data_IF_378775354281
#
_entry.id   IF_378775354281
#
_cell.length_a   1.000
_cell.length_b   1.000
_cell.length_c   1.000
_cell.angle_alpha   90.00
_cell.angle_beta   90.00
_cell.angle_gamma   90.00
#
_symmetry.space_group_name_H-M   'P 1'
#
loop_
_entity.id
_entity.type
_entity.pdbx_description
1 polymer ?
#
# COMPACT_ATOMS: atom_id res chain seq x y z
N UNK A 1 -15.64 18.79 -1.43
CA UNK A 1 -15.76 17.60 -0.22
C UNK A 1 -14.75 16.95 0.29
N UNK A 2 -14.27 16.33 1.68
CA UNK A 2 -13.36 15.74 1.94
C UNK A 2 -14.07 14.45 2.73
N UNK A 3 -14.17 13.23 1.78
CA UNK A 3 -14.69 12.34 2.14
C UNK A 3 -13.31 11.75 3.31
N UNK A 4 -14.01 10.86 4.35
CA UNK A 4 -12.98 9.66 5.56
C UNK A 4 -13.11 8.43 5.04
N UNK A 5 -12.04 8.13 4.24
CA UNK A 5 -11.62 7.09 3.71
C UNK A 5 -11.27 5.52 5.03
N UNK A 6 -10.71 6.06 5.71
CA UNK A 6 -10.21 5.03 6.75
C UNK A 6 -9.90 5.86 8.01
N UNK A 7 -10.36 5.39 9.37
CA UNK A 7 -10.04 5.95 10.37
C UNK A 7 -8.75 4.91 11.14
N UNK A 8 -8.36 5.16 12.19
CA UNK A 8 -6.64 4.52 12.70
C UNK A 8 -7.63 3.41 12.93
N UNK A 9 -8.42 3.49 14.34
CA UNK A 9 -9.16 2.13 14.74
C UNK A 9 -9.26 1.32 13.72
N UNK A 10 -10.03 1.07 12.65
CA UNK A 10 -10.35 0.15 11.76
C UNK A 10 -8.95 -0.54 10.27
N UNK A 11 -8.62 0.64 10.52
CA UNK A 11 -6.86 0.13 10.18
C UNK A 11 -6.34 -0.92 10.73
N UNK A 12 -6.09 -0.67 11.90
CA UNK A 12 -5.90 -1.38 13.22
C UNK A 12 -6.23 -2.60 13.25
N UNK A 13 -8.19 -2.63 13.66
CA UNK A 13 -9.18 -4.12 13.03
C UNK A 13 -8.20 -4.73 11.96
N UNK A 14 -8.39 -4.59 10.87
CA UNK A 14 -8.27 -4.69 9.85
C UNK A 14 -6.71 -5.81 9.41
N UNK A 15 -5.97 -5.13 10.20
CA UNK A 15 -4.61 -5.25 9.94
C UNK A 15 -3.84 -6.32 11.34
N UNK A 16 -5.00 -6.55 12.19
CA UNK A 16 -5.03 -6.77 13.89
C UNK A 16 -4.61 -8.33 13.36
N UNK A 17 -4.65 -9.15 12.34
CA UNK A 17 -4.05 -10.09 12.54
C UNK A 17 -2.12 -10.45 11.79
N UNK A 18 -1.53 -9.32 11.69
CA UNK A 18 0.06 -8.39 10.99
C UNK A 18 0.20 -7.94 12.97
N UNK A 19 1.66 -7.80 12.54
CA UNK A 19 2.65 -7.38 13.38
C UNK A 19 3.04 -6.12 12.67
N UNK A 20 2.68 -5.68 11.85
CA UNK A 20 3.46 -4.83 10.88
C UNK A 20 2.97 -3.23 11.70
N UNK A 21 1.67 -3.06 12.16
CA UNK A 21 1.36 -1.92 13.62
C UNK A 21 1.98 -1.74 14.94
N UNK A 22 2.70 -3.00 14.81
CA UNK A 22 2.81 -3.29 16.33
C UNK A 22 3.57 -1.94 16.90
N UNK A 23 3.65 -1.66 17.69
CA UNK A 23 4.69 -0.28 18.57
C UNK A 23 4.20 0.96 17.94
N UNK A 24 3.79 1.23 16.67
CA UNK A 24 3.56 2.48 15.64
C UNK A 24 2.38 3.33 16.58
N UNK A 25 2.46 4.30 16.70
CA UNK A 25 1.82 5.41 17.42
C UNK A 25 0.42 5.63 16.50
N UNK A 26 -1.02 6.09 17.30
CA UNK A 26 -1.74 6.44 15.89
C UNK A 26 -2.05 7.79 15.43
N UNK A 27 -0.84 8.68 15.75
CA UNK A 27 -0.77 9.88 14.82
C UNK A 27 0.25 9.15 13.39
N UNK A 28 0.86 8.48 13.71
CA UNK A 28 1.77 7.62 12.33
C UNK A 28 1.19 6.88 12.03
N UNK A 29 0.15 6.38 12.27
CA UNK A 29 -1.36 5.43 11.60
C UNK A 29 -1.67 6.60 10.49
N UNK A 30 -1.97 7.68 10.99
CA UNK A 30 -2.55 8.47 10.20
C UNK A 30 -1.82 8.99 9.45
N UNK A 31 -0.79 9.24 9.36
CA UNK A 31 0.23 9.86 8.29
C UNK A 31 -0.04 8.59 7.47
N UNK A 32 0.01 7.41 8.08
CA UNK A 32 -0.04 6.01 6.73
C UNK A 32 -1.39 6.27 6.26
N UNK A 33 -2.03 6.50 6.40
CA UNK A 33 -3.46 6.23 6.08
C UNK A 33 -3.45 7.88 4.74
N UNK A 34 -3.01 8.78 5.41
CA UNK A 34 -3.26 10.22 4.34
C UNK A 34 -2.42 9.82 3.16
N UNK A 35 -1.01 8.65 3.46
CA UNK A 35 -0.13 9.20 2.34
C UNK A 35 -0.91 7.85 1.24
N UNK A 36 -1.79 6.66 1.50
CA UNK A 36 -2.45 5.66 1.32
C UNK A 36 -3.15 6.37 0.57
N UNK A 37 -4.34 7.32 0.95
CA UNK A 37 -5.32 7.95 0.10
C UNK A 37 -4.80 8.38 -0.74
N UNK A 38 -3.42 9.84 -0.44
CA UNK A 38 -3.46 10.16 -2.03
C UNK A 38 -2.59 9.25 -3.00
N UNK A 39 -2.95 8.11 -2.76
CA UNK A 39 -1.89 7.27 -4.00
C UNK A 39 -3.59 6.49 -4.89
N UNK A 40 -4.54 6.25 -4.23
CA UNK A 40 -5.66 5.64 -4.42
C UNK A 40 -6.41 6.93 -4.85
N UNK A 41 -6.49 8.42 -4.72
CA UNK A 41 -7.13 9.20 -5.17
C UNK A 41 -7.22 9.37 -6.60
N UNK A 42 -6.11 9.46 -7.18
CA UNK A 42 -6.00 9.17 -8.83
C UNK A 42 -6.57 8.40 -9.63
N UNK A 43 -6.91 6.85 -8.58
CA UNK A 43 -7.48 5.74 -9.60
C UNK A 43 -8.65 5.84 -9.67
N UNK A 44 -9.77 6.93 -8.15
CA UNK A 44 -11.04 7.05 -8.00
C UNK A 44 -11.69 7.30 -9.63
N UNK A 45 -12.72 6.74 -9.88
CA UNK A 45 -13.60 7.66 -11.27
C UNK A 45 -14.71 7.65 -10.73
N UNK A 46 -15.38 7.03 -9.96
CA UNK A 46 -16.67 7.50 -9.33
C UNK A 46 -16.43 7.71 -7.57
N UNK A 47 -17.11 8.30 -6.88
CA UNK A 47 -17.62 8.70 -5.29
C UNK A 47 -18.47 8.05 -4.79
N UNK A 48 -18.59 7.76 -3.98
CA UNK A 48 -19.59 6.42 -3.32
C UNK A 48 -20.61 8.12 -2.94
N UNK A 49 -21.90 7.60 -2.55
CA UNK A 49 -22.80 8.43 -1.54
C UNK A 49 -21.87 8.76 -0.40
N UNK A 50 -22.17 9.68 0.58
CA UNK A 50 -21.68 9.89 1.90
C UNK A 50 -22.58 9.90 2.90
N UNK A 51 -22.57 9.67 3.57
CA UNK A 51 -22.98 9.74 5.18
C UNK A 51 -22.90 11.25 5.27
N UNK A 52 -23.79 12.25 5.61
CA UNK A 52 -23.92 13.71 5.97
C UNK A 52 -23.40 13.78 7.41
N UNK A 53 -23.37 13.11 8.57
CA UNK A 53 -23.13 13.11 9.77
C UNK A 53 -21.35 12.41 9.54
N UNK A 54 -20.95 11.76 8.86
CA UNK A 54 -19.72 11.27 9.04
C UNK A 54 -18.69 11.08 8.34
N UNK A 55 -19.42 11.91 6.74
CA UNK A 55 -18.23 12.18 5.65
C UNK A 55 -17.64 10.84 4.83
N UNK A 56 -18.35 9.69 5.34
CA UNK A 56 -17.54 8.65 4.95
C UNK A 56 -19.03 7.57 3.67
N UNK A 57 -18.80 6.42 3.47
CA UNK A 57 -19.53 6.11 2.28
C UNK A 57 -20.45 5.60 3.77
N UNK A 58 -21.79 6.08 2.73
CA UNK A 58 -23.22 5.58 3.15
C UNK A 58 -23.74 3.82 3.45
N UNK A 59 -22.99 3.31 2.72
CA UNK A 59 -23.20 1.93 2.60
C UNK A 59 -21.86 1.20 3.23
N UNK A 60 -22.41 0.41 3.91
CA UNK A 60 -21.24 -0.38 5.18
C UNK A 60 -20.57 -1.30 3.86
N UNK A 61 -20.96 -1.90 3.24
CA UNK A 61 -20.12 -2.65 2.15
C UNK A 61 -18.98 -1.79 1.14
N UNK A 62 -19.56 -1.15 0.94
CA UNK A 62 -18.55 0.52 0.61
C UNK A 62 -17.39 0.51 1.03
N UNK A 63 -18.20 1.54 2.02
CA UNK A 63 -16.82 1.54 3.24
C UNK A 63 -15.98 0.69 3.82
N UNK A 64 -16.52 -0.43 3.75
CA UNK A 64 -15.62 -1.61 4.28
C UNK A 64 -14.90 -1.79 3.35
N UNK A 65 -14.72 -1.92 2.02
CA UNK A 65 -13.61 -1.74 0.87
C UNK A 65 -13.29 -0.91 0.90
N UNK A 66 -13.38 0.34 0.87
CA UNK A 66 -12.62 1.63 1.29
C UNK A 66 -11.31 1.53 2.39
N UNK A 67 -12.07 1.09 3.30
CA UNK A 67 -11.10 0.71 4.45
C UNK A 67 -10.25 -0.50 4.33
N UNK A 68 -10.16 -1.13 2.95
CA UNK A 68 -9.60 -2.53 3.01
C UNK A 68 -8.30 -1.83 1.91
N UNK A 69 -9.17 -1.45 1.23
CA UNK A 69 -8.37 -0.28 0.04
C UNK A 69 -7.03 0.41 0.65
N UNK A 70 -7.53 0.76 1.75
CA UNK A 70 -6.30 1.93 2.70
C UNK A 70 -5.33 0.77 3.34
N UNK A 71 -6.19 0.09 4.31
CA UNK A 71 -5.37 -1.29 5.16
C UNK A 71 -4.14 -1.65 3.84
N UNK A 72 -4.82 -2.56 2.83
CA UNK A 72 -3.83 -3.20 1.79
C UNK A 72 -2.59 -2.27 1.91
N UNK A 73 -2.78 -1.24 1.60
CA UNK A 73 -1.78 -0.10 0.76
C UNK A 73 -1.02 -0.61 1.35
N UNK A 74 -1.26 0.44 2.78
CA UNK A 74 -0.16 0.03 4.27
C UNK A 74 0.47 -0.95 4.48
N UNK A 75 -0.42 -2.31 4.15
CA UNK A 75 0.17 -3.18 4.17
C UNK A 75 1.18 -3.87 3.47
N UNK A 76 1.24 -3.41 2.15
CA UNK A 76 2.60 -3.70 1.17
C UNK A 76 3.70 -2.67 1.34
N UNK A 77 3.41 -1.41 1.86
CA UNK A 77 4.15 -0.08 2.25
C UNK A 77 5.27 -0.84 3.12
N UNK A 78 4.57 -1.36 4.56
CA UNK A 78 5.21 -1.63 5.78
C UNK A 78 5.75 -2.75 5.68
N UNK A 79 5.17 -3.97 4.64
CA UNK A 79 5.90 -5.36 4.79
C UNK A 79 7.38 -4.60 3.52
N UNK A 80 7.31 -3.82 2.69
CA UNK A 80 8.33 -3.57 1.99
C UNK A 80 9.26 -2.82 2.78
N UNK A 81 9.08 -1.94 3.59
CA UNK A 81 10.06 -0.98 4.84
C UNK A 81 10.81 -2.27 5.45
N UNK A 82 10.01 -3.12 6.18
CA UNK A 82 10.54 -4.04 6.57
C UNK A 82 11.63 -4.35 6.52
N UNK A 83 11.14 -5.42 4.90
CA UNK A 83 11.82 -6.22 4.06
C UNK A 83 13.12 -4.83 3.87
N UNK A 84 13.07 -4.02 3.41
CA UNK A 84 14.24 -2.97 3.09
C UNK A 84 15.45 -3.12 4.33
N UNK A 85 14.50 -3.11 5.55
CA UNK A 85 15.26 -3.08 6.84
C UNK A 85 16.58 -3.89 6.95
N UNK A 86 15.60 -4.98 7.01
CA UNK A 86 16.05 -6.53 7.13
C UNK A 86 17.37 -6.95 6.04
N UNK A 87 17.30 -6.07 4.70
CA UNK A 87 18.05 -6.31 3.70
C UNK A 87 19.31 -4.87 3.72
N UNK A 88 18.79 -3.74 4.36
CA UNK A 88 19.67 -2.89 4.80
C UNK A 88 20.47 -3.03 6.25
N UNK A 89 19.69 -4.09 7.33
CA UNK A 89 20.44 -4.42 8.51
C UNK A 89 21.49 -5.46 8.41
N UNK A 90 21.53 -7.08 9.07
CA UNK A 90 22.38 -7.88 9.10
C UNK A 90 22.16 -8.76 7.57
N UNK A 91 21.17 -8.84 6.87
CA UNK A 91 21.26 -9.33 5.30
C UNK A 91 22.20 -8.33 4.35
N UNK A 92 22.55 -7.02 4.69
CA UNK A 92 23.56 -6.71 3.70
C UNK A 92 25.03 -6.87 4.23
N UNK A 93 25.06 -7.29 5.23
CA UNK A 93 26.31 -8.27 5.38
C UNK A 93 26.46 -9.21 5.25
N UNK A 94 25.69 -10.24 5.18
CA UNK A 94 25.80 -11.58 3.99
C UNK A 94 25.72 -11.40 2.73
N UNK A 95 24.74 -10.31 1.89
CA UNK A 95 24.92 -9.88 0.38
C UNK A 95 26.85 -9.70 0.40
N UNK A 96 27.11 -8.67 1.21
CA UNK A 96 28.75 -8.29 1.00
C UNK A 96 29.86 -9.31 1.24
N UNK A 97 29.38 -10.24 1.97
CA UNK A 97 30.12 -11.31 2.22
C UNK A 97 30.55 -11.97 1.09
N UNK A 98 29.05 -12.55 0.18
CA UNK A 98 29.04 -13.16 -0.99
C UNK A 98 29.49 -12.61 -2.40
N UNK A 99 30.16 -11.44 -1.72
CA UNK A 99 30.58 -10.82 -2.91
C UNK A 99 29.74 -9.61 -3.72
N UNK A 100 28.30 -9.40 -3.25
CA UNK A 100 28.17 -8.74 -3.56
C UNK A 100 28.05 -7.12 -3.80
N UNK A 101 27.47 -6.08 -4.29
CA UNK A 101 27.66 -4.64 -3.60
C UNK A 101 26.60 -4.21 -3.54
N UNK A 102 26.41 -3.48 -2.34
CA UNK A 102 24.94 -2.33 -2.29
C UNK A 102 25.71 -0.70 -2.40
N UNK A 103 25.20 0.03 -2.75
CA UNK A 103 25.14 1.35 -3.34
C UNK A 103 23.75 1.59 -2.91
N UNK A 104 23.46 2.84 -2.45
CA UNK A 104 21.92 3.47 -2.18
C UNK A 104 20.62 3.47 -2.94
N UNK A 105 19.88 2.13 -2.25
CA UNK A 105 18.95 1.92 -3.24
C UNK A 105 19.28 0.57 -4.70
N UNK A 106 20.37 -0.23 -4.41
CA UNK A 106 20.74 -0.70 -5.53
C UNK A 106 21.32 -2.28 -4.84
N UNK A 107 20.73 -3.21 -4.88
CA UNK A 107 21.05 -4.81 -5.09
C UNK A 107 21.67 -4.97 -5.90
N UNK A 108 23.37 -5.36 -6.24
CA UNK A 108 24.22 -5.51 -7.34
C UNK A 108 24.52 -6.96 -7.17
N UNK A 109 24.21 -7.98 -6.99
CA UNK A 109 24.43 -9.54 -7.16
C UNK A 109 25.51 -9.67 -8.16
N UNK A 110 26.88 -9.99 -7.81
CA UNK A 110 28.03 -10.22 -9.12
C UNK A 110 27.85 -11.71 -9.05
N UNK A 111 26.69 -11.97 -9.12
CA UNK A 111 26.73 -13.77 -10.07
C UNK A 111 26.82 -13.83 -11.32
N UNK A 112 27.83 -14.09 -11.63
CA UNK A 112 28.03 -14.28 -13.65
C UNK A 112 26.74 -14.94 -13.93
N UNK A 113 25.88 -14.44 -15.12
CA UNK A 113 25.07 -14.94 -16.11
C UNK A 113 25.13 -13.64 -16.95
N UNK A 114 25.74 -14.52 -18.40
CA UNK A 114 25.01 -13.76 -19.31
C UNK A 114 24.03 -13.81 -20.46
N UNK A 115 23.25 -12.67 -19.86
CA UNK A 115 22.37 -12.12 -20.91
C UNK A 115 21.74 -10.47 -20.02
N UNK A 116 22.29 -9.55 -20.29
CA UNK A 116 22.05 -8.46 -20.51
C UNK A 116 20.32 -7.63 -19.87
N UNK A 117 19.49 -8.23 -19.46
CA UNK A 117 18.48 -7.11 -19.29
C UNK A 117 19.15 -6.47 -18.28
N UNK A 118 18.92 -4.99 -18.33
CA UNK A 118 19.03 -4.15 -16.77
C UNK A 118 17.81 -3.37 -17.12
N UNK A 119 17.29 -3.85 -15.48
CA UNK A 119 15.93 -2.84 -15.26
C UNK A 119 16.13 -1.47 -14.89
N UNK A 120 15.93 -1.13 -16.12
CA UNK A 120 15.80 0.39 -15.76
C UNK A 120 14.74 1.33 -14.33
N UNK A 121 15.69 1.84 -13.72
CA UNK A 121 15.37 2.21 -12.53
C UNK A 121 14.87 3.80 -12.11
N UNK A 122 13.79 4.26 -12.35
CA UNK A 122 13.22 5.79 -12.20
C UNK A 122 12.11 5.54 -11.40
N UNK A 123 11.64 6.51 -10.10
CA UNK A 123 11.16 6.24 -9.38
C UNK A 123 9.53 6.46 -9.22
N UNK A 124 9.40 5.28 -9.93
CA UNK A 124 7.86 4.97 -10.32
C UNK A 124 7.29 4.82 -8.69
N UNK A 125 6.28 6.01 -8.26
CA UNK A 125 5.59 5.89 -6.94
C UNK A 125 5.07 4.24 -7.09
N UNK A 126 5.34 3.33 -6.01
CA UNK A 126 5.07 2.43 -5.84
C UNK A 126 3.67 2.27 -6.03
N UNK A 127 3.75 1.09 -7.09
CA UNK A 127 2.23 0.85 -7.75
C UNK A 127 1.33 0.06 -6.53
N UNK A 128 0.03 0.93 -6.66
CA UNK A 128 -0.94 0.77 -5.79
C UNK A 128 -0.98 -0.81 -5.99
N UNK A 129 -1.23 -1.54 -4.79
CA UNK A 129 -1.53 -3.07 -4.50
C UNK A 129 -2.85 -3.04 -5.34
N UNK A 130 -2.54 -3.94 -6.33
CA UNK A 130 -3.71 -5.10 -7.01
C UNK A 130 -5.03 -5.17 -5.91
N UNK A 131 -4.76 -5.94 -4.36
CA UNK A 131 -5.96 -6.33 -3.88
C UNK A 131 -6.32 -4.94 -2.99
N UNK A 132 -5.65 -3.54 -3.52
CA UNK A 132 -6.80 -2.20 -3.04
C UNK A 132 -6.89 -2.02 -4.21
N UNK A 133 -6.71 -2.55 -5.68
CA UNK A 133 -7.77 -1.76 -6.31
C UNK A 133 -9.11 -2.64 -6.76
N UNK A 134 -8.88 -4.09 -6.36
CA UNK A 134 -9.77 -5.22 -6.38
C UNK A 134 -10.77 -4.08 -5.02
N UNK A 135 -10.69 -3.92 -3.94
CA UNK A 135 -11.71 -3.55 -3.15
C UNK A 135 -11.60 -2.35 -3.46
N UNK A 136 -11.54 -1.23 -4.33
CA UNK A 136 -11.72 -0.02 -5.25
C UNK A 136 -12.91 -0.19 -5.96
N UNK A 137 -12.67 -1.61 -6.79
CA UNK A 137 -13.76 -2.19 -7.31
C UNK A 137 -15.40 -2.59 -6.91
N UNK A 138 -14.75 -3.47 -5.48
CA UNK A 138 -16.04 -3.55 -5.21
C UNK A 138 -16.32 -2.70 -4.49
N UNK A 139 -15.82 -1.11 -3.80
CA UNK A 139 -16.70 -0.08 -3.65
C UNK A 139 -17.35 0.28 -4.70
N UNK A 140 -17.17 -0.18 -6.03
CA UNK A 140 -17.55 0.72 -7.62
C UNK A 140 -17.17 1.97 -7.65
N UNK A 141 -15.65 2.47 -7.09
CA UNK A 141 -14.83 3.34 -7.28
C UNK A 141 -14.02 3.07 -8.57
N UNK A 142 -13.79 2.08 -8.81
CA UNK A 142 -12.70 2.14 -10.43
C UNK A 142 -13.56 1.26 -11.02
N UNK A 143 -13.21 1.48 -12.42
CA UNK A 143 -14.08 0.17 -13.61
C UNK A 143 -15.39 0.92 -13.79
N UNK A 144 -15.53 0.90 -14.73
CA UNK A 144 -16.94 1.10 -15.85
C UNK A 144 -17.17 -0.37 -16.53
N UNK A 145 -18.10 -1.43 -16.49
CA UNK A 145 -19.28 -1.45 -17.18
C UNK A 145 -19.74 -2.35 -15.80
N UNK A 146 -21.30 -1.16 -16.28
CA UNK A 146 -22.24 -2.36 -15.01
C UNK A 146 -22.88 -3.21 -16.05
N UNK A 147 -22.54 -4.66 -15.01
CA UNK A 147 -23.62 -5.78 -15.80
C UNK A 147 -25.34 -5.51 -15.77
N UNK A 148 -25.97 -4.69 -16.41
CA UNK A 148 -27.15 -4.83 -16.47
C UNK A 148 -27.46 -5.98 -16.44
N UNK A 149 -28.19 -6.86 -15.42
CA UNK A 149 -28.87 -7.73 -15.36
C UNK A 149 -30.32 -7.78 -14.21
#
# INVERSE_FOLDING_TARGET
MTMIWATVAEVRTYLSDTTLLAGVDDAAVGRHVDRAVRSLVPLVLRWPELDEETDRPAEEDARASVVAAVAETIRVRREADQATVALGGPGAVEVIAAGGGISAGTLTVSGGSRTGGGARIGQRAQAVPIAAVDALLAAGMVGGSVPTW
#
